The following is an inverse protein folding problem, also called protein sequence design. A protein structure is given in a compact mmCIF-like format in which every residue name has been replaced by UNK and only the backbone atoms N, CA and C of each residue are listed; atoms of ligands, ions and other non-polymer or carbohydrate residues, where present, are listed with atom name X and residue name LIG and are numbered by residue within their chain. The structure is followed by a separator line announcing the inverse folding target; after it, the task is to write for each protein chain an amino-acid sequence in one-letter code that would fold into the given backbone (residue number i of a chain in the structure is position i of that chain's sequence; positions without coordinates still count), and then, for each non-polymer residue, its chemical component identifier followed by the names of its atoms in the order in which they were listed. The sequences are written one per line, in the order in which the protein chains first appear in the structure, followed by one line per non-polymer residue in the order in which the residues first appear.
data_IF_355543894351
#
_entry.id   IF_355543894351
#
_cell.length_a   1.000
_cell.length_b   1.000
_cell.length_c   1.000
_cell.angle_alpha   90.00
_cell.angle_beta   90.00
_cell.angle_gamma   90.00
#
_symmetry.space_group_name_H-M   'P 1'
#
loop_
_entity.id
_entity.type
_entity.pdbx_description
1 polymer ?
#
# COMPACT_ATOMS: atom_id res chain seq x y z
N UNK A 1 3.70 -8.95 -8.45
CA UNK A 1 4.85 -9.04 -9.00
C UNK A 1 4.90 -10.72 -9.30
N UNK A 2 4.92 -11.66 -10.41
CA UNK A 2 5.28 -12.69 -10.28
C UNK A 2 6.48 -13.08 -11.25
N UNK A 3 7.61 -13.14 -10.20
CA UNK A 3 9.32 -13.04 -10.39
C UNK A 3 9.56 -14.09 -9.80
N UNK A 4 10.17 -15.00 -10.06
CA UNK A 4 10.79 -16.17 -9.21
C UNK A 4 9.95 -16.94 -7.80
N UNK A 5 9.23 -17.68 -8.72
CA UNK A 5 8.46 -18.72 -7.69
C UNK A 5 7.67 -18.42 -6.94
N UNK A 6 7.91 -16.84 -6.23
CA UNK A 6 6.53 -16.55 -5.01
C UNK A 6 6.09 -15.72 -5.62
N UNK A 7 4.52 -15.89 -5.03
CA UNK A 7 3.79 -15.04 -5.72
C UNK A 7 3.42 -14.06 -4.46
N UNK A 8 3.98 -12.97 -4.38
CA UNK A 8 4.25 -11.55 -3.99
C UNK A 8 2.78 -11.00 -3.90
N UNK A 9 1.96 -11.36 -2.78
CA UNK A 9 0.53 -10.60 -3.16
C UNK A 9 0.93 -9.34 -2.21
N UNK A 10 0.64 -8.26 -2.79
CA UNK A 10 1.09 -6.77 -2.16
C UNK A 10 -0.57 -6.01 -2.40
N UNK A 11 -1.15 -5.77 -1.15
CA UNK A 11 -2.10 -4.51 -1.06
C UNK A 11 -1.88 -4.11 0.09
N UNK A 12 -2.43 -3.01 0.03
CA UNK A 12 -2.92 -2.11 1.28
C UNK A 12 -3.65 -2.82 2.35
N UNK A 13 -4.15 -3.69 2.29
CA UNK A 13 -5.41 -4.18 3.34
C UNK A 13 -4.82 -6.14 3.51
N UNK A 14 -3.77 -6.15 4.31
CA UNK A 14 -2.78 -7.05 4.44
C UNK A 14 -3.73 -7.78 5.83
N UNK A 15 -4.47 -6.43 6.21
CA UNK A 15 -5.56 -6.65 7.91
C UNK A 15 -6.48 -6.90 7.82
N UNK A 16 -7.03 -8.13 8.45
CA UNK A 16 -8.45 -8.80 8.40
C UNK A 16 -9.34 -8.17 10.12
N UNK A 17 -10.39 -8.38 9.63
CA UNK A 17 -11.47 -7.21 10.45
C UNK A 17 -10.86 -5.79 10.57
N UNK A 18 -11.41 -5.49 11.62
CA UNK A 18 -11.28 -3.59 11.72
C UNK A 18 -12.25 -3.05 10.81
N UNK A 19 -13.19 -3.73 10.82
CA UNK A 19 -14.18 -3.45 9.76
C UNK A 19 -15.38 -2.44 11.00
N UNK A 20 -15.81 -2.95 12.44
CA UNK A 20 -16.43 -2.41 13.73
C UNK A 20 -15.49 -1.93 15.00
N UNK A 21 -14.58 -2.41 15.14
CA UNK A 21 -13.49 -1.90 15.83
C UNK A 21 -11.83 -2.35 15.64
N UNK A 22 -11.18 -1.44 15.99
CA UNK A 22 -9.68 -1.73 16.06
C UNK A 22 -9.26 -2.36 16.60
N UNK A 23 -10.37 -3.36 17.84
CA UNK A 23 -9.37 -4.18 18.59
C UNK A 23 -9.37 -5.52 17.87
N UNK A 24 -10.42 -5.55 16.68
CA UNK A 24 -10.58 -7.17 15.93
C UNK A 24 -9.94 -7.08 14.50
N UNK A 25 -8.85 -6.31 14.54
CA UNK A 25 -7.68 -6.28 13.75
C UNK A 25 -7.18 -7.45 14.00
N UNK A 26 -6.70 -8.24 12.87
CA UNK A 26 -4.84 -9.19 12.84
C UNK A 26 -4.60 -9.23 11.75
N UNK A 27 -3.32 -9.49 11.47
CA UNK A 27 -2.66 -10.22 10.42
C UNK A 27 -2.79 -11.53 10.24
N UNK A 28 -2.74 -12.02 8.99
CA UNK A 28 -3.39 -13.16 8.81
C UNK A 28 -2.13 -14.36 9.03
N UNK A 29 -1.00 -14.26 10.24
CA UNK A 29 0.27 -15.30 10.07
C UNK A 29 -0.63 -16.69 10.60
N UNK A 30 -1.52 -17.58 10.37
CA UNK A 30 -1.45 -18.81 10.26
C UNK A 30 -1.06 -18.60 8.47
N UNK A 31 -1.71 -18.38 7.70
CA UNK A 31 -1.29 -18.70 6.26
C UNK A 31 0.11 -18.41 5.63
N UNK A 32 -0.04 -17.23 5.93
CA UNK A 32 1.68 -15.98 5.36
C UNK A 32 2.69 -15.43 6.30
N UNK A 33 3.58 -15.79 5.46
CA UNK A 33 4.88 -14.93 6.51
C UNK A 33 4.43 -13.40 5.80
N UNK A 34 4.06 -12.24 7.04
CA UNK A 34 3.39 -11.38 7.00
C UNK A 34 4.61 -10.20 7.36
N UNK A 35 4.78 -9.11 6.09
CA UNK A 35 5.65 -8.13 5.76
C UNK A 35 4.90 -7.03 6.36
N UNK A 36 5.44 -5.78 6.55
CA UNK A 36 5.10 -4.28 5.86
C UNK A 36 6.51 -3.90 5.89
N UNK A 37 6.39 -2.52 4.75
CA UNK A 37 7.24 -1.88 4.42
C UNK A 37 6.69 -0.33 5.05
N UNK A 38 8.06 -0.02 6.00
CA UNK A 38 7.21 0.88 6.56
C UNK A 38 8.37 2.11 6.33
N UNK A 39 7.70 3.26 5.34
CA UNK A 39 8.74 4.57 5.40
C UNK A 39 8.12 5.62 6.51
N UNK A 40 9.31 6.35 6.35
CA UNK A 40 8.70 7.69 7.01
C UNK A 40 7.93 8.70 6.84
N UNK A 41 7.20 8.77 7.82
CA UNK A 41 5.84 9.38 7.68
C UNK A 41 6.00 10.83 6.86
N UNK A 42 6.66 11.44 6.99
CA UNK A 42 7.03 12.67 6.41
C UNK A 42 7.09 12.51 4.78
N UNK A 43 8.54 11.72 4.43
CA UNK A 43 8.41 11.14 3.20
C UNK A 43 7.36 10.70 2.53
N UNK A 44 6.70 9.55 3.21
CA UNK A 44 5.80 8.62 2.60
C UNK A 44 4.87 9.92 2.18
N UNK A 45 4.51 10.79 2.73
CA UNK A 45 3.39 11.97 2.93
C UNK A 45 3.60 12.84 1.15
N UNK A 46 5.02 13.12 1.33
CA UNK A 46 5.61 13.79 0.00
C UNK A 46 5.38 12.81 -1.20
N UNK A 47 5.61 11.63 -1.19
CA UNK A 47 5.98 10.95 -1.91
C UNK A 47 4.08 10.67 -2.98
N UNK A 48 3.40 10.43 -1.86
CA UNK A 48 1.54 10.03 -2.15
C UNK A 48 1.07 11.38 -2.75
N UNK A 49 1.75 12.63 -2.08
CA UNK A 49 1.11 13.42 -2.99
C UNK A 49 1.47 13.46 -4.13
N UNK A 50 3.25 13.86 -4.30
CA UNK A 50 3.35 13.54 -5.79
C UNK A 50 2.68 12.46 -6.59
N UNK A 51 2.53 11.21 -6.13
CA UNK A 51 2.11 10.31 -6.54
C UNK A 51 0.47 10.51 -7.11
N UNK A 52 -0.70 11.07 -6.02
CA UNK A 52 -1.92 11.46 -6.29
C UNK A 52 -2.17 12.54 -7.20
N UNK A 53 -1.15 13.63 -7.41
CA UNK A 53 -1.19 14.61 -8.54
C UNK A 53 -0.68 14.10 -9.85
N UNK A 54 0.44 13.35 -10.08
CA UNK A 54 0.18 12.18 -11.40
C UNK A 54 -0.87 11.31 -11.91
N UNK A 55 -1.56 10.86 -10.68
CA UNK A 55 -2.66 9.77 -10.95
C UNK A 55 -4.16 10.51 -11.49
N UNK A 56 -3.99 11.70 -10.94
CA UNK A 56 -5.15 12.81 -11.24
C UNK A 56 -4.78 13.77 -12.32
N UNK A 57 -3.40 13.55 -12.71
CA UNK A 57 -3.22 15.19 -13.80
C UNK A 57 -3.78 14.01 -15.16
N UNK A 58 -3.35 13.11 -14.81
CA UNK A 58 -3.75 11.51 -16.16
C UNK A 58 -5.38 11.43 -16.27
N UNK A 59 -5.55 11.15 -14.96
CA UNK A 59 -7.26 10.48 -15.13
C UNK A 59 -8.09 11.24 -15.64
N UNK A 60 -7.78 12.86 -14.84
CA UNK A 60 -8.75 13.89 -15.58
C UNK A 60 -8.32 13.99 -16.95
N UNK A 61 -7.42 14.07 -17.41
CA UNK A 61 -6.87 14.07 -19.20
C UNK A 61 -7.80 13.12 -20.14
N UNK A 62 -7.62 11.82 -19.58
CA UNK A 62 -8.16 10.36 -19.70
C UNK A 62 -9.45 10.50 -19.97
N UNK A 63 -10.17 10.92 -18.88
CA UNK A 63 -11.40 11.22 -19.25
C UNK A 63 -11.84 12.57 -19.65
N UNK A 64 -11.58 13.54 -19.98
CA UNK A 64 -11.92 14.69 -20.73
C UNK A 64 -12.21 14.13 -22.34
N UNK A 65 -10.81 13.44 -22.94
CA UNK A 65 -10.74 13.24 -24.22
C UNK A 65 -11.36 11.61 -23.96
N UNK A 66 -12.32 10.84 -23.38
CA UNK A 66 -13.45 10.09 -23.13
C UNK A 66 -14.65 11.08 -24.00
N UNK A 67 -14.76 12.06 -22.80
CA UNK A 67 -15.65 12.49 -23.21
C UNK A 67 -15.44 14.04 -24.60
N UNK A 68 -14.75 13.70 -25.11
CA UNK A 68 -14.07 14.91 -26.31
C UNK A 68 -14.20 16.27 -25.86
N UNK A 69 -13.66 16.29 -24.51
CA UNK A 69 -13.64 17.67 -24.12
C UNK A 69 -11.74 17.86 -24.05
N UNK A 70 -11.14 19.00 -24.01
CA UNK A 70 -9.83 19.15 -24.21
C UNK A 70 -9.68 20.00 -22.89
N UNK A 71 -10.38 19.94 -22.08
CA UNK A 71 -10.25 20.90 -20.23
C UNK A 71 -9.60 20.43 -19.53
N UNK A 72 -9.02 18.16 -19.43
CA UNK A 72 -8.77 17.34 -18.67
C UNK A 72 -7.85 18.27 -17.99
N UNK A 73 -6.81 19.08 -18.29
CA UNK A 73 -5.65 19.15 -17.63
C UNK A 73 -5.85 20.55 -16.87
N UNK A 74 -6.50 21.60 -17.85
CA UNK A 74 -7.09 22.91 -17.24
C UNK A 74 -7.82 22.62 -15.65
N UNK A 75 -7.87 21.18 -15.31
CA UNK A 75 -9.09 21.20 -14.46
C UNK A 75 -8.46 20.63 -13.50
N UNK A 76 -7.43 19.58 -13.83
CA UNK A 76 -6.54 19.28 -13.12
C UNK A 76 -5.88 20.49 -12.42
N UNK A 77 -4.89 21.50 -13.46
CA UNK A 77 -4.77 22.73 -12.71
C UNK A 77 -5.18 23.84 -11.22
N UNK A 78 -6.44 23.51 -11.93
CA UNK A 78 -7.52 24.39 -11.31
C UNK A 78 -7.73 23.90 -9.95
N UNK A 79 -7.33 22.28 -9.39
CA UNK A 79 -8.32 21.30 -8.60
C UNK A 79 -6.78 21.55 -7.51
N UNK A 80 -5.80 20.78 -8.20
CA UNK A 80 -4.67 20.13 -7.34
C UNK A 80 -3.51 21.18 -7.49
N UNK A 81 -2.99 21.48 -8.62
CA UNK A 81 -1.99 22.41 -8.58
C UNK A 81 -2.01 23.41 -7.40
N UNK A 82 -0.59 23.95 -6.46
CA UNK A 82 -1.00 24.83 -5.35
C UNK A 82 -1.53 24.35 -4.79
N UNK A 83 -2.18 23.39 -4.70
CA UNK A 83 -3.14 23.42 -3.51
C UNK A 83 -2.80 23.48 -1.88
N UNK A 84 -3.65 24.03 -1.11
CA UNK A 84 -3.11 24.31 -0.07
C UNK A 84 -3.30 22.69 1.36
N UNK A 85 -3.13 23.01 2.45
CA UNK A 85 -3.36 21.99 2.97
C UNK A 85 -4.92 21.55 3.56
N UNK A 86 -5.51 22.73 3.63
CA UNK A 86 -7.09 22.44 4.42
C UNK A 86 -7.65 21.95 2.82
N UNK A 87 -7.38 21.73 1.25
CA UNK A 87 -7.86 21.06 0.56
C UNK A 87 -7.39 19.81 0.62
N UNK A 88 -5.98 19.43 0.72
CA UNK A 88 -5.69 18.15 0.99
C UNK A 88 -6.45 17.25 2.09
N UNK A 89 -6.59 17.95 3.36
CA UNK A 89 -7.74 17.56 4.02
C UNK A 89 -8.56 17.13 4.00
N UNK A 90 -9.84 17.74 3.12
CA UNK A 90 -11.03 17.21 2.37
C UNK A 90 -10.93 16.09 1.35
N UNK A 91 -10.04 16.50 0.45
CA UNK A 91 -9.79 15.41 -0.28
C UNK A 91 -8.95 13.91 0.20
N UNK A 92 -8.43 13.82 0.38
CA UNK A 92 -7.48 12.39 1.07
C UNK A 92 -7.03 12.65 2.46
N UNK A 93 -8.18 12.89 3.72
CA UNK A 93 -8.03 12.79 4.99
C UNK A 93 -7.02 11.48 5.47
N UNK A 94 -7.36 9.99 4.87
CA UNK A 94 -6.88 9.39 5.42
C UNK A 94 -5.25 9.06 5.31
N UNK A 95 -4.90 9.67 3.57
CA UNK A 95 -3.71 9.69 3.45
C UNK A 95 -2.50 10.97 4.41
N UNK A 96 -3.22 12.07 4.50
CA UNK A 96 -2.45 13.75 4.82
C UNK A 96 -2.40 13.03 6.36
N UNK A 97 -3.08 12.52 7.54
CA UNK A 97 -3.16 12.27 8.76
C UNK A 97 -2.85 11.31 9.27
N UNK A 98 -1.54 11.11 9.66
CA UNK A 98 -1.07 9.60 10.31
C UNK A 98 -1.93 8.19 9.29
N UNK A 99 -1.51 8.39 8.21
CA UNK A 99 -1.59 6.80 7.84
C UNK A 99 -1.44 5.71 7.72
N UNK A 100 -0.08 5.27 8.32
CA UNK A 100 0.32 4.34 8.95
C UNK A 100 -0.79 3.78 10.27
N UNK A 101 -1.36 4.52 11.19
CA UNK A 101 -2.12 4.11 12.01
C UNK A 101 -3.57 3.81 11.94
N UNK A 102 -3.87 4.67 10.87
CA UNK A 102 -5.58 4.39 10.29
C UNK A 102 -5.45 2.98 9.23
N UNK A 103 -4.10 2.78 8.58
CA UNK A 103 -4.00 1.77 7.74
C UNK A 103 -3.65 0.46 8.97
N UNK A 104 -3.24 0.22 9.67
CA UNK A 104 -2.92 -0.62 10.36
C UNK A 104 -4.66 -0.97 11.73
N UNK A 105 -5.08 -0.33 11.80
CA UNK A 105 -6.05 -0.20 12.60
C UNK A 105 -7.57 -0.46 11.69
N UNK A 106 -7.65 -0.48 10.62
CA UNK A 106 -8.62 -0.90 9.68
C UNK A 106 -9.56 0.00 9.41
N UNK A 107 -10.48 -0.35 8.86
CA UNK A 107 -12.01 0.10 8.41
C UNK A 107 -12.29 1.33 9.43
N UNK A 108 -12.75 1.06 10.85
CA UNK A 108 -13.37 1.47 11.80
C UNK A 108 -12.10 3.06 12.34
N UNK A 109 -11.35 2.67 12.40
CA UNK A 109 -9.87 3.91 12.09
C UNK A 109 -9.62 4.95 10.81
N UNK A 110 -9.88 4.28 9.54
CA UNK A 110 -9.76 4.64 8.39
C UNK A 110 -10.23 6.10 8.11
N UNK A 111 -11.32 6.40 8.35
CA UNK A 111 -12.62 7.09 8.31
C UNK A 111 -12.49 8.34 9.38
N UNK A 112 -11.90 7.78 10.68
CA UNK A 112 -11.85 8.64 11.97
C UNK A 112 -11.97 10.24 11.35
N UNK A 113 -12.77 11.32 12.01
CA UNK A 113 -11.89 12.82 11.98
C UNK A 113 -10.79 13.21 12.10
N UNK A 114 -10.49 14.38 11.44
CA UNK A 114 -8.98 14.58 11.16
C UNK A 114 -8.84 15.02 12.50
N UNK A 115 -7.93 14.61 13.38
CA UNK A 115 -7.29 14.75 14.64
C UNK A 115 -7.76 14.00 15.44
N UNK A 116 -8.74 13.83 15.24
CA UNK A 116 -9.66 12.41 16.65
C UNK A 116 -8.30 11.27 16.79
N UNK A 117 -7.43 11.46 16.18
CA UNK A 117 -6.39 10.15 16.29
C UNK A 117 -5.53 11.02 17.67
N UNK A 118 -5.27 9.93 18.58
CA UNK A 118 -4.70 9.78 19.95
C UNK A 118 -3.86 8.97 20.16
N UNK A 119 -2.68 9.25 21.04
CA UNK A 119 -1.45 8.54 21.32
C UNK A 119 -2.18 7.65 22.44
N UNK A 120 -3.29 7.19 22.97
CA UNK A 120 -3.64 6.30 24.18
C UNK A 120 -4.47 5.22 23.41
N UNK A 121 -4.63 5.41 23.07
CA UNK A 121 -5.63 4.24 22.30
C UNK A 121 -5.31 4.24 20.74
N UNK A 122 -5.08 4.84 19.91
CA UNK A 122 -4.80 4.46 18.48
C UNK A 122 -3.56 4.09 18.36
N UNK A 123 -2.29 5.22 19.08
CA UNK A 123 -1.03 4.63 18.57
C UNK A 123 -0.63 3.15 19.32
N UNK A 124 -0.86 3.27 20.83
CA UNK A 124 -1.09 2.21 21.35
C UNK A 124 -1.44 0.93 21.10
N UNK A 125 -2.91 0.47 20.21
CA UNK A 125 -3.32 0.01 19.58
C UNK A 125 -2.49 -0.26 18.09
N UNK A 126 -2.22 0.47 17.21
CA UNK A 126 -1.53 0.29 16.54
C UNK A 126 0.15 -0.23 16.57
N UNK A 127 0.68 0.40 17.54
CA UNK A 127 1.72 -0.54 17.90
C UNK A 127 1.86 -1.94 18.35
N UNK A 128 0.55 -2.40 18.73
CA UNK A 128 0.45 -3.71 18.96
C UNK A 128 -0.02 -4.36 17.62
N UNK A 129 -0.45 -4.40 16.71
CA UNK A 129 -0.86 -4.47 15.53
C UNK A 129 0.99 -4.66 14.84
N UNK A 130 1.09 -3.66 14.83
CA UNK A 130 2.92 -3.83 14.12
C UNK A 130 3.44 -4.32 14.59
N UNK A 131 3.27 -4.92 15.82
CA UNK A 131 4.28 -6.02 16.57
C UNK A 131 3.85 -7.48 16.24
N UNK A 132 2.51 -7.78 15.45
CA UNK A 132 2.24 -9.13 14.70
C UNK A 132 2.76 -9.33 13.83
N UNK A 133 3.32 -8.34 12.80
CA UNK A 133 4.09 -8.67 11.46
C UNK A 133 5.27 -9.60 11.53
N UNK A 134 5.45 -10.54 11.08
CA UNK A 134 6.89 -11.21 10.74
C UNK A 134 8.03 -10.59 10.67
N UNK A 135 8.00 -9.52 9.60
CA UNK A 135 8.90 -8.44 9.09
C UNK A 135 8.33 -7.72 9.07
N UNK A 136 9.13 -6.44 9.77
CA UNK A 136 9.19 -4.81 9.48
C UNK A 136 10.39 -4.71 9.13
N UNK A 137 9.87 -3.97 7.42
CA UNK A 137 11.26 -3.26 7.11
C UNK A 137 10.82 -1.81 6.58
N UNK A 138 11.79 -1.03 7.49
CA UNK A 138 12.21 0.55 7.15
C UNK A 138 12.70 0.35 5.86
N UNK A 139 11.82 1.71 4.91
CA UNK A 139 12.32 1.54 3.53
C UNK A 139 13.73 2.20 3.44
N UNK A 140 13.99 3.30 4.64
CA UNK A 140 15.17 4.25 4.73
C UNK A 140 16.03 3.42 5.32
N UNK A 141 15.81 2.08 5.57
CA UNK A 141 17.13 1.54 6.13
C UNK A 141 18.34 1.17 5.01
N UNK A 142 19.72 0.78 5.36
CA UNK A 142 20.64 0.11 4.68
C UNK A 142 20.42 -0.85 3.69
N UNK A 143 20.76 -1.12 2.79
CA UNK A 143 20.24 -2.49 1.59
C UNK A 143 20.40 -3.34 2.18
N UNK A 144 21.69 -3.95 3.05
CA UNK A 144 21.93 -5.06 3.70
C UNK A 144 21.17 -4.97 4.68
N UNK A 145 20.63 -4.77 6.18
CA UNK A 145 19.60 -4.21 6.51
C UNK A 145 18.50 -5.13 5.73
N UNK A 146 17.93 -4.62 5.06
CA UNK A 146 16.30 -4.66 4.22
C UNK A 146 17.01 -6.13 3.47
N UNK A 147 17.68 -6.32 2.91
CA UNK A 147 18.37 -7.85 2.44
C UNK A 147 18.21 -8.88 3.09
N UNK A 148 18.76 -8.60 4.45
CA UNK A 148 18.98 -9.61 5.33
C UNK A 148 17.66 -9.99 5.75
N UNK A 149 16.62 -9.30 5.93
CA UNK A 149 15.49 -9.07 6.74
C UNK A 149 14.34 -9.90 5.81
N UNK A 150 14.53 -9.54 4.40
CA UNK A 150 14.26 -10.42 3.95
C UNK A 150 14.17 -11.72 3.67
N UNK A 151 15.53 -12.24 3.07
CA UNK A 151 16.26 -13.49 3.02
C UNK A 151 16.07 -14.62 4.92
N UNK A 152 15.84 -13.92 5.50
CA UNK A 152 15.83 -14.32 6.93
C UNK A 152 14.43 -14.61 7.34
N UNK A 153 13.59 -13.45 7.12
CA UNK A 153 12.21 -13.58 7.97
C UNK A 153 11.05 -14.36 6.22
N UNK A 154 11.52 -13.49 5.16
CA UNK A 154 10.66 -14.48 4.22
C UNK A 154 11.34 -15.54 3.00
N UNK A 155 12.34 -15.99 3.66
CA UNK A 155 13.33 -16.37 2.27
C UNK A 155 13.08 -16.33 1.02
N UNK A 156 13.63 -14.64 1.03
CA UNK A 156 13.66 -14.17 -0.42
C UNK A 156 15.01 -13.82 -0.65
N UNK A 157 15.52 -14.14 -1.39
CA UNK A 157 17.40 -13.79 -1.95
C UNK A 157 17.16 -12.47 -2.42
N UNK A 158 16.30 -12.22 -2.93
CA UNK A 158 15.78 -10.72 -3.17
C UNK A 158 15.06 -9.41 -2.48
N UNK A 159 15.51 -8.54 -2.62
CA UNK A 159 15.08 -7.51 -1.79
C UNK A 159 13.98 -6.53 -2.60
N UNK A 160 13.02 -5.85 -2.21
CA UNK A 160 12.72 -4.38 -2.46
C UNK A 160 13.56 -3.62 -3.14
N UNK A 161 14.88 -3.40 -2.23
CA UNK A 161 16.18 -2.71 -2.71
C UNK A 161 16.97 -2.89 -4.39
N UNK A 162 16.53 -4.65 -4.38
CA UNK A 162 16.90 -4.91 -5.48
C UNK A 162 16.41 -4.71 -6.48
N UNK A 163 14.62 -4.72 -6.46
CA UNK A 163 13.95 -4.43 -7.83
C UNK A 163 13.25 -3.03 -7.67
N UNK A 164 13.63 -2.57 -8.55
CA UNK A 164 13.29 -0.98 -8.76
C UNK A 164 11.97 -0.78 -9.67
N UNK A 165 11.18 -1.23 -9.38
CA UNK A 165 9.55 -1.34 -10.11
C UNK A 165 9.12 -0.06 -9.81
N UNK A 166 8.94 1.10 -10.66
CA UNK A 166 8.07 2.76 -10.70
C UNK A 166 8.38 3.45 -10.00
N UNK A 167 9.86 3.39 -9.11
CA UNK A 167 10.13 4.76 -8.82
C UNK A 167 9.17 6.22 -9.23
N UNK A 168 8.76 7.20 -8.70
CA UNK A 168 8.37 8.29 -8.78
C UNK A 168 8.96 8.99 -9.96
N UNK A 169 10.50 9.19 -10.38
CA UNK A 169 10.80 9.13 -11.44
C UNK A 169 10.45 8.82 -13.17
N UNK A 170 10.69 7.56 -12.81
CA UNK A 170 10.27 6.90 -13.59
C UNK A 170 8.58 6.78 -13.89
N UNK A 171 7.59 7.08 -12.95
CA UNK A 171 6.57 7.56 -13.80
C UNK A 171 6.17 9.44 -14.04
N UNK A 172 6.84 9.99 -13.30
CA UNK A 172 6.92 10.95 -13.85
C UNK A 172 7.22 11.51 -15.66
N UNK A 173 8.58 10.51 -15.87
CA UNK A 173 9.00 10.61 -17.13
C UNK A 173 7.79 9.64 -17.91
N UNK A 174 7.24 8.49 -17.18
CA UNK A 174 6.03 7.61 -18.39
C UNK A 174 5.15 8.94 -18.58
N UNK A 175 4.78 9.46 -17.72
CA UNK A 175 3.50 10.60 -17.61
C UNK A 175 3.69 11.95 -18.21
N UNK A 176 5.24 12.18 -18.43
CA UNK A 176 5.63 13.58 -18.84
C UNK A 176 5.36 14.80 -18.41
N UNK A 177 5.13 14.51 -16.67
CA UNK A 177 5.06 15.54 -15.64
C UNK A 177 5.48 15.73 -14.74
N UNK A 178 6.22 16.57 -14.33
CA UNK A 178 7.18 17.18 -13.60
C UNK A 178 6.12 17.93 -12.37
N UNK A 179 5.84 16.95 -11.14
CA UNK A 179 4.69 17.65 -10.26
C UNK A 179 5.49 18.40 -9.10
N UNK A 180 6.73 18.77 -9.16
CA UNK A 180 7.69 19.39 -8.20
C UNK A 180 6.85 21.18 -8.32
N UNK A 181 6.56 21.74 -9.38
CA UNK A 181 6.36 23.25 -9.21
C UNK A 181 4.89 23.46 -8.40
N UNK A 182 4.24 22.34 -8.69
CA UNK A 182 2.89 22.36 -8.19
C UNK A 182 2.42 21.55 -7.37
N UNK A 183 3.96 20.94 -5.98
CA UNK A 183 3.51 21.10 -4.77
C UNK A 183 2.79 22.01 -4.27
N UNK A 184 2.01 21.68 -2.45
CA UNK A 184 1.61 23.06 -2.01
C UNK A 184 2.73 23.40 -1.73
N UNK A 185 2.82 24.73 -0.31
CA UNK A 185 3.35 25.53 -0.41
C UNK A 185 4.44 25.34 0.88
N UNK A 186 5.62 25.42 0.57
CA UNK A 186 6.46 25.22 2.32
C UNK A 186 5.69 25.17 3.54
N UNK A 187 4.66 25.98 3.45
CA UNK A 187 3.99 26.57 4.74
C UNK A 187 3.12 25.82 5.29
N UNK A 188 2.90 24.93 4.03
CA UNK A 188 1.34 24.27 3.78
C UNK A 188 2.09 22.67 3.83
N UNK A 189 2.99 22.60 3.50
CA UNK A 189 3.94 21.25 3.90
C UNK A 189 3.94 21.13 5.03
N UNK A 190 4.96 22.21 5.96
CA UNK A 190 4.85 22.15 7.17
C UNK A 190 3.56 21.78 8.11
N UNK A 191 2.60 22.51 7.95
CA UNK A 191 1.68 22.36 8.43
C UNK A 191 0.99 21.08 8.13
N UNK A 192 0.88 20.19 7.11
CA UNK A 192 0.72 18.39 6.88
C UNK A 192 1.40 18.04 7.29
N UNK A 193 3.01 17.68 7.21
CA UNK A 193 4.12 17.20 7.99
C UNK A 193 3.52 16.90 9.91
N UNK A 194 3.48 18.28 10.53
CA UNK A 194 2.99 18.29 11.48
C UNK A 194 1.80 16.99 12.06
N UNK A 195 0.82 16.98 10.99
CA UNK A 195 0.00 16.23 11.20
C UNK A 195 0.21 14.79 11.02
N UNK A 196 2.03 14.35 10.95
CA UNK A 196 2.12 12.93 11.08
C UNK A 196 2.67 12.27 12.41
N UNK A 197 2.66 13.47 13.40
CA UNK A 197 3.50 13.23 14.72
C UNK A 197 2.90 11.82 14.99
N UNK A 198 1.46 11.23 15.10
CA UNK A 198 1.64 9.63 15.88
C UNK A 198 2.29 8.55 14.98
N UNK A 199 2.29 8.87 13.34
CA UNK A 199 2.93 7.76 12.41
C UNK A 199 4.48 7.82 13.14
N UNK A 200 5.13 8.89 13.01
CA UNK A 200 6.56 9.21 13.31
C UNK A 200 7.31 8.46 14.75
N UNK A 201 6.29 8.60 15.78
CA UNK A 201 6.30 7.78 16.82
C UNK A 201 6.42 6.17 16.69
N UNK A 202 5.28 6.29 15.62
CA UNK A 202 5.14 4.33 15.22
C UNK A 202 6.15 4.12 14.47
N UNK A 203 6.44 4.80 13.56
CA UNK A 203 8.01 4.83 12.42
C UNK A 203 9.22 4.34 13.38
N UNK A 204 9.58 5.41 14.69
CA UNK A 204 10.47 4.76 15.24
C UNK A 204 10.37 3.29 15.75
N UNK A 205 9.18 2.91 16.23
CA UNK A 205 9.28 1.07 16.81
C UNK A 205 9.23 0.53 15.50
N UNK A 206 9.03 0.85 14.32
CA UNK A 206 9.12 0.08 13.18
C UNK A 206 10.65 -0.12 12.73
N UNK A 207 11.66 1.16 12.69
CA UNK A 207 12.89 1.33 12.77
C UNK A 207 13.41 0.47 13.60
N UNK A 208 13.10 0.24 15.02
CA UNK A 208 13.47 -0.49 16.12
C UNK A 208 13.67 -1.98 16.01
N UNK A 209 12.16 -2.68 16.13
CA UNK A 209 11.80 -4.14 14.96
C UNK A 209 12.63 -4.37 14.12
N UNK A 210 12.81 -3.62 12.85
CA UNK A 210 14.02 -4.21 12.04
C UNK A 210 15.08 -4.29 12.49
N UNK A 211 15.72 -3.30 13.26
CA UNK A 211 17.29 -3.66 13.78
C UNK A 211 17.30 -4.28 14.77
N UNK A 212 16.36 -5.06 15.31
CA UNK A 212 16.65 -5.97 16.51
C UNK A 212 16.50 -7.09 16.16
N UNK A 213 15.52 -7.44 14.50
CA UNK A 213 15.35 -8.40 13.80
C UNK A 213 16.39 -8.98 13.30
N UNK A 214 17.15 -7.13 12.24
CA UNK A 214 18.70 -7.75 11.84
C UNK A 214 19.67 -8.22 12.46
N UNK A 215 20.13 -8.13 14.30
CA UNK A 215 20.76 -8.19 14.69
C UNK A 215 20.75 -10.05 15.29
N UNK A 216 19.58 -10.31 15.53
CA UNK A 216 19.26 -11.82 15.34
C UNK A 216 19.59 -12.49 13.76
N UNK A 217 19.39 -12.09 13.03
CA UNK A 217 19.58 -12.57 11.94
C UNK A 217 21.12 -12.66 11.45
N UNK A 218 22.12 -11.17 11.76
CA UNK A 218 23.65 -11.46 11.56
C UNK A 218 23.71 -12.64 12.24
N UNK A 219 23.29 -12.74 13.81
CA UNK A 219 23.81 -13.55 14.57
C UNK A 219 23.61 -14.48 14.12
N UNK A 220 22.20 -14.99 13.63
CA UNK A 220 22.38 -16.28 12.89
C UNK A 220 23.26 -16.90 11.89
N UNK A 221 23.22 -15.96 11.15
CA UNK A 221 24.08 -15.94 9.65
C UNK A 221 25.64 -16.24 10.40
N UNK A 222 25.95 -15.42 11.04
CA UNK A 222 27.36 -15.60 11.94
C UNK A 222 27.68 -17.32 12.02
N UNK A 223 26.95 -17.66 12.56
CA UNK A 223 26.77 -19.32 12.78
C UNK A 223 26.30 -20.18 12.04
N UNK A 224 26.32 -19.67 10.72
CA UNK A 224 25.96 -20.72 9.98
C UNK A 224 24.39 -21.37 9.62
N UNK A 225 23.47 -20.51 10.48
CA UNK A 225 22.21 -21.16 10.06
C UNK A 225 21.78 -20.45 8.92
N UNK A 226 20.81 -21.38 7.86
CA UNK A 226 20.49 -21.24 6.76
C UNK A 226 18.86 -20.76 7.09
N UNK A 227 19.09 -19.13 6.14
CA UNK A 227 17.14 -18.52 6.73
C UNK A 227 16.10 -19.64 6.24
N UNK A 228 16.54 -20.50 5.59
CA UNK A 228 14.86 -21.60 5.68
C UNK A 228 16.05 -22.82 4.47
N UNK A 229 15.04 -24.19 5.57
CA UNK A 229 16.09 -25.46 4.88
C UNK A 229 15.05 -25.38 3.53
N UNK A 230 15.74 -25.96 2.58
CA UNK A 230 15.06 -26.13 1.15
C UNK A 230 14.96 -24.69 0.25
N UNK A 231 15.41 -24.01 0.86
CA UNK A 231 15.61 -22.70 0.04
C UNK A 231 16.73 -23.02 -1.34
N UNK A 232 16.47 -22.87 -2.70
CA UNK A 232 17.60 -23.48 -3.19
C UNK A 232 18.72 -22.24 -3.76
N UNK A 233 19.93 -22.90 -4.07
CA UNK A 233 21.36 -22.31 -3.72
C UNK A 233 21.50 -21.07 -5.24
N UNK A 234 20.82 -21.30 -6.50
CA UNK A 234 20.49 -20.81 -7.58
C UNK A 234 18.71 -21.29 -7.54
N UNK A 235 18.53 -20.14 -8.29
CA UNK A 235 17.29 -19.35 -8.78
C UNK A 235 16.92 -19.64 -10.05
N UNK A 236 16.37 -20.36 -10.77
CA UNK A 236 16.31 -20.54 -12.22
C UNK A 236 14.86 -20.38 -12.34
N UNK A 237 14.49 -19.51 -13.25
CA UNK A 237 13.26 -18.33 -13.50
C UNK A 237 12.56 -19.14 -14.51
N UNK A 238 12.83 -20.03 -15.61
CA UNK A 238 11.98 -20.40 -16.07
C UNK A 238 11.46 -21.87 -15.82
N UNK A 239 12.40 -22.86 -14.50
CA UNK A 239 11.62 -24.21 -13.77
C UNK A 239 10.54 -24.48 -12.90
N UNK A 240 9.47 -25.19 -14.15
CA UNK A 240 8.55 -25.66 -13.62
C UNK A 240 7.50 -24.73 -12.36
N UNK A 241 5.79 -24.39 -13.45
CA UNK A 241 4.70 -24.25 -13.01
C UNK A 241 4.05 -25.54 -13.15
N UNK A 242 4.39 -26.80 -12.35
CA UNK A 242 3.37 -27.89 -12.70
C UNK A 242 2.67 -27.67 -10.98
N UNK A 243 1.88 -26.88 -10.43
CA UNK A 243 0.54 -27.19 -9.66
C UNK A 243 -0.86 -26.67 -9.55
N UNK A 244 -1.70 -26.76 -10.13
CA UNK A 244 -3.05 -25.98 -10.26
C UNK A 244 -3.87 -26.17 -8.86
N UNK A 245 -2.95 -26.48 -7.27
CA UNK A 245 -3.95 -26.44 -5.95
C UNK A 245 -3.97 -25.00 -5.72
N UNK A 246 -5.29 -25.09 -5.99
CA UNK A 246 -6.34 -24.06 -5.46
C UNK A 246 -5.98 -24.17 -3.92
N UNK A 247 -5.17 -23.87 -3.03
CA UNK A 247 -5.23 -23.52 -1.85
C UNK A 247 -6.45 -22.40 -1.48
N UNK A 248 -7.60 -23.10 -0.58
CA UNK A 248 -8.55 -22.15 -0.31
C UNK A 248 -7.82 -21.34 0.73
N UNK A 249 -7.21 -20.07 0.58
CA UNK A 249 -7.18 -18.84 1.28
C UNK A 249 -7.95 -18.47 2.74
N UNK A 250 -8.43 -18.56 3.61
CA UNK A 250 -9.30 -18.53 4.32
C UNK A 250 -8.89 -17.09 4.77
N UNK A 251 -7.87 -16.58 4.97
CA UNK A 251 -7.53 -14.93 5.05
C UNK A 251 -7.83 -14.28 4.12
N UNK A 252 -8.83 -13.18 3.57
CA UNK A 252 -9.19 -11.82 3.37
C UNK A 252 -9.20 -12.25 1.83
N UNK A 253 -9.21 -10.67 1.21
CA UNK A 253 -9.37 -10.40 -0.57
C UNK A 253 -7.79 -10.45 -0.93
N UNK A 254 -7.02 -11.10 -1.31
CA UNK A 254 -5.66 -11.90 -1.31
C UNK A 254 -6.92 -11.94 -3.29
N UNK A 255 -6.79 -11.03 -3.65
CA UNK A 255 -7.78 -11.13 -5.19
C UNK A 255 -6.32 -11.49 -6.17
N UNK A 256 -6.22 -12.96 -6.79
CA UNK A 256 -5.10 -13.50 -7.59
C UNK A 256 -4.75 -12.84 -8.93
N UNK A 257 -3.80 -12.75 -9.77
CA UNK A 257 -3.67 -12.32 -10.73
C UNK A 257 -4.36 -12.20 -11.93
N UNK A 258 -5.42 -13.17 -11.39
CA UNK A 258 -6.37 -13.45 -12.56
C UNK A 258 -8.39 -12.85 -11.91
N UNK A 259 -7.94 -12.33 -10.59
CA UNK A 259 -9.36 -11.40 -10.28
C UNK A 259 -9.87 -10.41 -11.05
N UNK A 260 -10.65 -10.28 -12.42
CA UNK A 260 -10.37 -9.75 -12.53
C UNK A 260 -11.21 -8.07 -12.40
N UNK A 261 -11.08 -6.78 -12.53
CA UNK A 261 -10.76 -5.56 -12.09
C UNK A 261 -11.92 -5.17 -13.56
N UNK A 262 -11.90 -5.56 -14.26
CA UNK A 262 -12.04 -5.08 -15.66
C UNK A 262 -13.57 -5.31 -16.55
N UNK A 263 -14.95 -6.18 -15.65
CA UNK A 263 -15.70 -6.15 -16.25
C UNK A 263 -17.23 -5.59 -15.69
N UNK A 264 -17.11 -5.36 -14.44
CA UNK A 264 -17.98 -4.30 -13.49
C UNK A 264 -18.39 -2.73 -14.02
N UNK A 265 -17.59 -2.52 -14.50
CA UNK A 265 -18.03 -1.01 -14.66
C UNK A 265 -17.44 -0.72 -16.57
N UNK A 266 -17.39 -1.06 -17.09
CA UNK A 266 -17.19 -0.88 -18.18
C UNK A 266 -18.43 -1.51 -18.94
N UNK A 267 -19.46 -2.35 -18.65
CA UNK A 267 -20.51 -3.11 -19.59
C UNK A 267 -21.38 -2.48 -19.05
N UNK A 268 -21.32 -1.20 -19.94
CA UNK A 268 -23.03 -0.08 -20.00
C UNK A 268 -23.95 -0.46 -20.70
N UNK A 269 -23.79 -2.22 -21.19
CA UNK A 269 -25.04 -2.39 -22.23
C UNK A 269 -26.02 -3.23 -21.42
N UNK A 270 -26.99 -3.05 -21.89
CA UNK A 270 -28.39 -3.59 -21.32
C UNK A 270 -28.88 -4.11 -19.92
N UNK A 271 -29.42 -3.56 -19.42
CA UNK A 271 -30.91 -3.40 -18.64
C UNK A 271 -32.05 -3.72 -19.43
N UNK A 272 -31.59 -5.06 -19.95
CA UNK A 272 -33.03 -5.60 -20.40
C UNK A 272 -33.90 -5.46 -19.42
N UNK A 273 -35.00 -4.51 -19.89
CA UNK A 273 -36.29 -4.15 -19.43
C UNK A 273 -37.10 -5.92 -18.79
N UNK A 274 -37.25 -5.65 -17.62
CA UNK A 274 -38.24 -7.08 -17.18
C UNK A 274 -39.62 -7.08 -18.49
N UNK A 275 -39.51 -8.06 -18.91
CA UNK A 275 -41.04 -9.04 -20.37
C UNK A 275 -42.27 -8.29 -19.05
N UNK A 276 -42.70 -7.13 -19.18
CA UNK A 276 -43.93 -7.40 -19.36
C UNK A 276 -44.94 -8.11 -19.10
N UNK A 277 -45.67 -9.22 -18.31
CA UNK A 277 -46.76 -9.97 -18.50
C UNK A 277 -47.65 -10.05 -19.38
N UNK A 278 -47.81 -10.90 -20.30
CA UNK A 278 -49.10 -10.90 -21.32
C UNK A 278 -50.15 -11.57 -20.00
N UNK A 279 -51.58 -10.40 -20.45
CA UNK A 279 -52.09 -10.86 -19.57
C UNK A 279 -53.24 -12.08 -20.47
N UNK A 280 -53.81 -13.25 -19.82
CA UNK A 280 -54.45 -14.26 -19.84
C UNK A 280 -56.24 -13.56 -19.82
N UNK A 281 -56.77 -13.90 -21.27
CA UNK A 281 -57.92 -13.89 -20.87
C UNK A 281 -59.12 -12.34 -21.18
N UNK A 282 -59.39 -12.36 -21.94
CA UNK A 282 -60.99 -12.90 -22.37
C UNK A 282 -61.05 -12.56 -24.26
#
# INVERSE_FOLDING_TARGET
MKANHWTMYSNEYTLLGGERSMADVEVCTKQFVTSILFRNPVRRLASNLRYLMVYYKHDLSAKALTANRTDGEAAFFRSYANANASFWERVAPGIINNYYIRALLGEAVWHEPLGSLNATHHLRAARLVLMQYDIVVPTESPKALASRLLAYGAGWPVSYTDVHDQGMKELQEWFHFDVTPYMPSDDDMSYLNSKQALDMELYELAVLIGQLDYLVYETAAAWNVVPWEGMPATIDPAGHEDDAARYWLSCGLMRGPRAAWSQGLVDGSLRQRPNATTPDGK
#
